data_IF_604995747816
#
_entry.id   IF_604995747816
#
_cell.length_a   1.000
_cell.length_b   1.000
_cell.length_c   1.000
_cell.angle_alpha   90.00
_cell.angle_beta   90.00
_cell.angle_gamma   90.00
#
_symmetry.space_group_name_H-M   'P 1'
#
loop_
_entity.id
_entity.type
_entity.pdbx_description
1 polymer ?
#
# COMPACT_ATOMS: atom_id res chain seq x y z
N UNK A 1 -4.29 -11.28 7.04
CA UNK A 1 -4.13 -10.25 7.68
C UNK A 1 -4.29 -11.14 9.33
N UNK A 2 -4.79 -12.64 9.50
CA UNK A 2 -4.63 -13.15 10.66
C UNK A 2 -3.32 -12.92 11.29
N UNK A 3 -2.33 -13.59 10.45
CA UNK A 3 -0.89 -13.36 10.65
C UNK A 3 -0.12 -12.08 11.22
N UNK A 4 -0.43 -11.28 10.76
CA UNK A 4 0.61 -10.07 11.39
C UNK A 4 -0.56 -9.83 12.92
N UNK A 5 -1.54 -10.05 12.95
CA UNK A 5 -2.36 -10.01 14.15
C UNK A 5 -2.13 -10.96 15.47
N UNK A 6 -1.57 -12.44 14.43
CA UNK A 6 -0.81 -12.95 15.43
C UNK A 6 0.05 -12.78 16.14
N UNK A 7 0.97 -12.10 15.08
CA UNK A 7 2.48 -11.42 15.28
C UNK A 7 2.59 -10.73 16.64
N UNK A 8 1.77 -9.79 15.87
CA UNK A 8 1.88 -8.80 16.73
C UNK A 8 1.18 -9.08 18.01
N UNK A 9 0.47 -9.98 18.62
CA UNK A 9 -0.03 -10.15 19.82
C UNK A 9 1.06 -11.26 20.49
N UNK A 10 1.58 -12.22 19.74
CA UNK A 10 2.87 -12.76 20.27
C UNK A 10 4.11 -11.46 20.76
N UNK A 11 3.76 -10.56 20.11
CA UNK A 11 5.21 -10.08 20.39
C UNK A 11 4.73 -8.92 22.11
N UNK A 12 3.48 -8.57 21.74
CA UNK A 12 3.28 -7.84 22.82
C UNK A 12 3.13 -8.99 24.09
N UNK A 13 2.60 -10.14 24.13
CA UNK A 13 2.49 -11.06 25.30
C UNK A 13 4.14 -11.63 25.48
N UNK A 14 5.11 -11.69 24.27
CA UNK A 14 6.53 -11.63 24.99
C UNK A 14 7.44 -10.57 25.86
N UNK A 15 6.78 -9.59 25.97
CA UNK A 15 7.25 -8.10 26.05
C UNK A 15 6.51 -7.81 27.49
N UNK A 16 5.57 -8.87 27.98
CA UNK A 16 4.30 -8.50 28.96
C UNK A 16 3.76 -8.05 28.99
N UNK A 17 3.01 -7.02 27.75
CA UNK A 17 1.78 -6.02 27.44
C UNK A 17 0.75 -6.98 26.63
N UNK A 18 -0.31 -6.30 27.00
CA UNK A 18 -1.63 -6.74 26.28
C UNK A 18 -1.94 -6.45 25.02
N UNK A 19 -2.12 -7.79 24.27
CA UNK A 19 -2.22 -7.29 22.85
C UNK A 19 -3.20 -6.62 22.29
N UNK A 20 -2.75 -5.80 21.48
CA UNK A 20 -4.12 -4.33 21.30
C UNK A 20 -5.15 -5.05 20.28
N UNK A 21 -6.19 -4.30 20.38
CA UNK A 21 -7.29 -4.52 19.79
C UNK A 21 -7.31 -4.64 18.51
N UNK A 22 -7.62 -5.68 17.29
CA UNK A 22 -7.97 -5.62 15.50
C UNK A 22 -8.09 -3.85 15.43
N UNK A 23 -8.83 -3.35 15.95
CA UNK A 23 -8.80 -1.95 15.58
C UNK A 23 -7.72 -1.19 15.40
N UNK A 24 -7.28 -1.34 16.35
CA UNK A 24 -6.04 -0.83 16.93
C UNK A 24 -5.14 -0.91 15.98
N UNK A 25 -4.61 -1.96 15.51
CA UNK A 25 -3.21 -2.79 14.59
C UNK A 25 -4.09 -2.25 13.57
N UNK A 26 -5.17 -2.21 12.59
CA UNK A 26 -5.66 -1.73 11.94
C UNK A 26 -5.33 -0.33 11.38
N UNK A 27 -5.74 0.57 12.71
CA UNK A 27 -4.97 1.66 12.59
C UNK A 27 -4.22 2.73 12.81
N UNK A 28 -2.99 1.68 12.95
CA UNK A 28 -1.87 1.57 13.27
C UNK A 28 -1.31 1.91 11.91
N UNK A 29 -1.49 0.56 11.64
CA UNK A 29 -0.96 0.21 10.28
C UNK A 29 -1.60 1.39 9.06
N UNK A 30 -2.46 1.73 9.13
CA UNK A 30 -2.89 3.25 8.03
C UNK A 30 -2.03 4.64 8.33
N UNK A 31 -1.50 4.55 9.30
CA UNK A 31 -0.71 5.97 9.96
C UNK A 31 1.27 5.07 9.62
N UNK A 32 1.25 4.01 9.87
CA UNK A 32 2.46 3.32 9.53
C UNK A 32 3.46 3.56 8.47
N UNK A 33 4.50 4.30 8.74
CA UNK A 33 5.65 4.32 8.23
C UNK A 33 5.75 3.49 7.08
N UNK A 34 5.93 3.88 5.64
CA UNK A 34 5.78 3.11 4.64
C UNK A 34 7.02 3.46 4.18
N UNK A 35 7.67 2.62 2.36
CA UNK A 35 8.80 3.17 1.71
C UNK A 35 8.91 4.58 1.34
N UNK A 36 9.39 5.47 1.22
CA UNK A 36 9.40 6.43 0.21
C UNK A 36 10.26 6.23 -1.14
N UNK A 37 9.73 6.97 -1.84
CA UNK A 37 10.62 6.90 -3.50
C UNK A 37 10.59 8.57 -3.65
N UNK A 38 11.75 8.90 -4.39
CA UNK A 38 11.78 9.81 -5.33
C UNK A 38 11.29 9.87 -6.14
N UNK A 39 10.95 10.90 -6.97
CA UNK A 39 10.39 10.37 -7.91
C UNK A 39 11.76 10.36 -9.48
N UNK A 40 12.11 11.16 -9.40
CA UNK A 40 13.25 10.73 -10.28
C UNK A 40 14.03 9.44 -10.41
N UNK A 41 14.02 8.88 -9.40
CA UNK A 41 14.80 7.46 -9.19
C UNK A 41 13.54 6.13 -9.73
N UNK A 42 12.50 6.41 -10.29
CA UNK A 42 11.40 5.49 -10.04
C UNK A 42 11.44 5.66 -12.24
N UNK A 43 11.09 4.26 -12.25
CA UNK A 43 10.45 4.03 -13.47
C UNK A 43 10.14 4.84 -14.79
N UNK A 44 10.79 5.61 -16.13
CA UNK A 44 9.87 6.49 -16.46
C UNK A 44 8.38 6.32 -16.57
N UNK A 45 7.56 5.02 -16.91
CA UNK A 45 6.52 5.04 -16.89
C UNK A 45 5.57 5.53 -15.63
N UNK A 46 6.29 5.02 -14.68
CA UNK A 46 5.45 5.37 -13.24
C UNK A 46 5.86 7.15 -12.93
N UNK A 47 6.77 7.30 -13.51
CA UNK A 47 6.90 9.06 -13.17
C UNK A 47 5.84 10.12 -14.39
N UNK A 48 5.62 8.99 -15.11
CA UNK A 48 4.32 9.76 -16.07
C UNK A 48 3.28 9.63 -15.41
N UNK A 49 2.82 8.14 -14.69
CA UNK A 49 1.36 8.21 -14.20
C UNK A 49 1.30 9.14 -12.59
N UNK A 50 3.14 9.97 -12.69
CA UNK A 50 3.02 10.74 -11.47
C UNK A 50 2.90 12.49 -11.75
N UNK A 51 2.63 12.79 -13.01
CA UNK A 51 2.76 14.01 -13.63
C UNK A 51 2.62 15.03 -12.97
N UNK A 52 1.67 15.12 -11.95
CA UNK A 52 1.88 16.37 -11.36
C UNK A 52 3.02 16.70 -9.86
N UNK A 53 3.84 15.68 -10.21
CA UNK A 53 4.74 15.76 -9.27
C UNK A 53 6.28 16.21 -10.08
N UNK A 54 7.36 17.26 -9.13
CA UNK A 54 8.15 17.68 -9.73
C UNK A 54 9.34 15.78 -9.29
N UNK A 55 10.10 15.73 -10.11
CA UNK A 55 11.50 14.73 -9.82
C UNK A 55 11.90 14.55 -8.71
N UNK A 56 12.07 15.85 -7.94
CA UNK A 56 12.80 15.81 -6.54
C UNK A 56 12.11 15.81 -5.46
N UNK A 57 10.53 15.50 -5.82
CA UNK A 57 9.74 15.44 -4.70
C UNK A 57 9.96 13.57 -4.04
N UNK A 58 9.74 13.75 -2.66
CA UNK A 58 9.87 12.44 -2.40
C UNK A 58 8.34 12.13 -1.86
N UNK A 59 7.79 10.61 -2.51
CA UNK A 59 6.93 10.66 -2.25
C UNK A 59 6.14 8.91 -1.17
N UNK A 60 5.40 8.76 -0.38
CA UNK A 60 4.86 7.43 -0.16
C UNK A 60 4.72 6.30 -0.96
N UNK A 61 4.91 5.37 -0.94
CA UNK A 61 4.81 4.38 -1.64
C UNK A 61 3.28 3.81 -1.74
N UNK A 62 2.79 4.50 -0.99
CA UNK A 62 0.86 4.15 -0.89
C UNK A 62 0.55 5.15 -2.31
N UNK A 63 1.45 6.70 -2.37
CA UNK A 63 0.94 7.19 -3.10
C UNK A 63 1.00 7.13 -4.79
N UNK A 64 2.45 6.38 -4.55
CA UNK A 64 2.94 5.39 -5.69
C UNK A 64 1.91 4.67 -6.50
N UNK A 65 1.68 3.70 -5.53
CA UNK A 65 0.83 2.65 -6.11
C UNK A 65 -0.81 3.36 -6.46
N UNK A 66 -1.14 4.14 -5.43
CA UNK A 66 -2.17 4.65 -6.09
C UNK A 66 -2.50 5.31 -7.41
N UNK A 67 -1.49 6.21 -7.67
CA UNK A 67 -1.46 6.92 -9.19
C UNK A 67 -0.91 5.61 -10.15
N UNK A 68 0.18 4.76 -10.12
CA UNK A 68 0.30 3.86 -10.62
C UNK A 68 -1.13 3.17 -11.53
N UNK A 69 -1.85 2.67 -10.28
CA UNK A 69 -2.77 2.39 -10.76
C UNK A 69 -4.40 2.77 -11.30
N UNK A 70 -4.54 4.10 -10.87
CA UNK A 70 -5.57 5.04 -11.48
C UNK A 70 -4.95 5.50 -12.81
N UNK A 71 -4.27 5.58 -13.28
CA UNK A 71 -3.39 6.85 -14.45
C UNK A 71 -2.32 6.48 -15.13
N UNK A 72 -1.91 5.30 -14.19
CA UNK A 72 -0.82 4.73 -15.27
C UNK A 72 -0.83 3.93 -16.12
N UNK A 73 0.03 3.48 -16.84
CA UNK A 73 -0.14 2.65 -18.07
C UNK A 73 0.00 1.06 -17.56
N UNK A 74 0.25 -0.19 -18.27
CA UNK A 74 0.42 -1.55 -18.18
C UNK A 74 1.57 -1.63 -17.23
N UNK A 75 2.92 -0.83 -18.15
CA UNK A 75 4.38 -0.85 -16.90
C UNK A 75 4.04 -0.30 -16.03
N UNK A 76 3.43 0.71 -15.56
CA UNK A 76 3.18 1.61 -14.77
C UNK A 76 2.25 0.65 -13.19
N UNK A 77 1.50 0.36 -13.97
CA UNK A 77 1.17 -0.97 -12.93
C UNK A 77 1.42 -2.23 -12.41
N UNK A 78 2.41 -2.72 -13.48
CA UNK A 78 2.72 -3.82 -13.52
C UNK A 78 3.92 -3.65 -12.13
N UNK A 79 4.83 -2.61 -12.38
CA UNK A 79 5.46 -1.95 -11.28
C UNK A 79 4.88 -1.94 -9.50
N UNK A 80 3.86 -0.99 -9.69
CA UNK A 80 3.21 -0.62 -8.75
C UNK A 80 2.54 -2.34 -7.89
N UNK A 81 2.25 -2.98 -8.62
CA UNK A 81 1.80 -4.82 -8.33
C UNK A 81 3.28 -5.24 -7.03
N UNK A 82 4.45 -4.92 -8.02
CA UNK A 82 5.62 -5.27 -7.33
C UNK A 82 5.83 -4.62 -5.73
N UNK A 83 5.28 -3.38 -5.25
CA UNK A 83 5.59 -2.79 -4.04
C UNK A 83 5.38 -3.60 -2.63
N UNK A 84 6.02 -3.21 -1.75
CA UNK A 84 5.49 -3.49 -0.44
C UNK A 84 4.33 -3.56 -0.39
N UNK A 85 4.05 -4.94 0.44
CA UNK A 85 2.14 -4.67 0.68
C UNK A 85 1.59 -3.98 1.82
N UNK A 86 2.26 -3.28 2.50
CA UNK A 86 2.02 -2.28 3.30
C UNK A 86 1.41 -0.98 2.44
N UNK A 87 2.24 -0.67 1.74
CA UNK A 87 1.82 0.35 0.54
C UNK A 87 0.85 -0.07 -0.32
N UNK A 88 0.55 -1.09 -0.96
CA UNK A 88 -0.79 -1.76 -1.57
C UNK A 88 -1.91 -1.91 -0.88
N UNK A 89 -2.10 -1.96 0.42
CA UNK A 89 -2.76 -1.93 1.61
C UNK A 89 -3.49 -0.79 2.22
N UNK A 90 -2.54 0.18 2.10
CA UNK A 90 -2.58 1.65 2.03
C UNK A 90 -3.63 2.35 1.48
N UNK A 91 -3.29 1.96 -0.02
CA UNK A 91 -3.24 2.48 -1.47
C UNK A 91 -4.59 1.91 -1.65
N UNK A 92 -5.09 0.90 -1.12
CA UNK A 92 -6.33 0.46 -1.59
C UNK A 92 -7.09 1.24 -0.42
N UNK A 93 -7.31 2.12 0.38
CA UNK A 93 -7.87 2.47 1.36
C UNK A 93 -7.83 4.33 0.98
N UNK A 94 -6.89 4.66 0.23
CA UNK A 94 -6.93 5.85 -0.12
C UNK A 94 -8.59 6.21 -1.12
N UNK A 95 -8.96 7.74 -1.04
CA UNK A 95 -9.87 7.73 -1.54
C UNK A 95 -10.18 7.88 -3.20
N UNK A 96 -11.18 7.95 -4.09
CA UNK A 96 -11.15 8.76 -5.18
C UNK A 96 -10.65 7.73 -6.11
N UNK A 97 -10.19 6.16 -5.98
CA UNK A 97 -10.16 5.64 -7.18
C UNK A 97 -10.97 5.43 -8.20
N UNK A 98 -10.89 5.17 -9.74
CA UNK A 98 -11.93 4.66 -10.09
C UNK A 98 -12.26 2.66 -9.91
N UNK A 99 -13.31 3.06 -10.01
CA UNK A 99 -13.46 1.50 -10.15
C UNK A 99 -13.15 0.38 -10.25
N UNK A 100 -12.91 0.37 -11.62
CA UNK A 100 -11.98 -0.23 -12.19
C UNK A 100 -10.08 -0.95 -11.77
N UNK A 101 -9.60 0.14 -11.63
CA UNK A 101 -8.67 0.52 -10.70
C UNK A 101 -8.24 0.04 -9.36
N UNK A 102 -8.98 0.07 -8.89
CA UNK A 102 -9.37 -0.33 -7.36
C UNK A 102 -9.96 -1.94 -7.46
N UNK A 103 -10.50 -2.35 -8.55
CA UNK A 103 -10.51 -3.93 -8.91
C UNK A 103 -9.59 -4.02 -9.06
N UNK A 104 -8.41 -4.03 -9.78
CA UNK A 104 -7.45 -4.60 -10.09
C UNK A 104 -6.08 -4.49 -9.05
N UNK A 105 -6.10 -3.38 -8.08
CA UNK A 105 -5.53 -3.31 -6.88
C UNK A 105 -5.67 -4.13 -6.01
N UNK A 106 -7.32 -4.73 -5.86
CA UNK A 106 -7.77 -5.65 -5.48
C UNK A 106 -7.52 -7.23 -5.66
N UNK A 107 -7.26 -7.35 -6.65
CA UNK A 107 -7.07 -8.83 -7.12
C UNK A 107 -5.65 -8.96 -7.32
N UNK A 108 -4.64 -7.82 -7.03
CA UNK A 108 -3.43 -8.05 -6.93
C UNK A 108 -3.20 -8.50 -5.44
N UNK A 109 -3.89 -7.65 -4.50
CA UNK A 109 -3.58 -7.96 -3.26
C UNK A 109 -4.11 -9.20 -2.88
N UNK A 110 -5.38 -9.88 -3.35
CA UNK A 110 -5.87 -11.21 -3.06
C UNK A 110 -4.87 -11.89 -3.58
N UNK A 111 -4.24 -11.98 -5.08
CA UNK A 111 -3.32 -13.25 -5.89
C UNK A 111 -2.36 -12.97 -4.65
N UNK A 112 -1.51 -12.17 -3.89
CA UNK A 112 -0.57 -11.82 -3.06
C UNK A 112 -1.39 -12.36 -1.29
N UNK A 113 -1.75 -12.80 -1.15
CA UNK A 113 -2.52 -13.68 0.07
C UNK A 113 -2.85 -12.69 1.49
N UNK A 114 -3.03 -10.93 0.55
CA UNK A 114 -3.66 -9.91 1.64
C UNK A 114 -4.75 -9.39 1.38
N UNK A 115 -5.42 -10.02 2.85
CA UNK A 115 -6.69 -9.84 2.84
C UNK A 115 -6.69 -7.60 3.08
N UNK A 116 -7.90 -7.53 2.26
CA UNK A 116 -8.00 -6.01 2.68
C UNK A 116 -9.31 -5.71 3.25
N UNK A 117 -9.62 -6.60 4.14
CA UNK A 117 -10.56 -6.39 5.42
C UNK A 117 -11.94 -5.73 4.66
N UNK A 118 -12.06 -5.54 3.61
CA UNK A 118 -13.25 -5.02 3.06
C UNK A 118 -13.82 -6.28 2.31
N UNK A 119 -14.76 -7.04 2.91
CA UNK A 119 -15.60 -8.06 2.34
C UNK A 119 -16.92 -7.21 1.23
#
# INVERSE_FOLDING_TARGET
>A
MSRILEMVADRCRRNGIAPPARATVYKLLRSAAGNHYRVGDLPGPVQAALYNLEADSIVPGRQVAFYCFNYGDLAAMSFAAGLPWLALWQASRLPGHRRRSLGLLRAVLRARGIEDGRA
#
